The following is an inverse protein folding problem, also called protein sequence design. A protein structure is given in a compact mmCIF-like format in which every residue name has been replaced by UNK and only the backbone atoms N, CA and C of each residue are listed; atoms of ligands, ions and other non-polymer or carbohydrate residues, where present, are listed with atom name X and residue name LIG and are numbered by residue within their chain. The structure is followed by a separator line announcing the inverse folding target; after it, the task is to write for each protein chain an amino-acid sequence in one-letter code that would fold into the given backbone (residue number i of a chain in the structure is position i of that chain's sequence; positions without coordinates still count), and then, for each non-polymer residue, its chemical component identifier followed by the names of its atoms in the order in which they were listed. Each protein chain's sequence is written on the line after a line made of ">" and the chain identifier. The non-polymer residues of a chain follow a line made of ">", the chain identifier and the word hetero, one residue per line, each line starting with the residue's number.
data_IF_957081038516
#
_entry.id   IF_957081038516
#
_cell.length_a   1.000
_cell.length_b   1.000
_cell.length_c   1.000
_cell.angle_alpha   90.00
_cell.angle_beta   90.00
_cell.angle_gamma   90.00
#
_symmetry.space_group_name_H-M   'P 1'
#
loop_
_entity.id
_entity.type
_entity.pdbx_description
1 polymer ?
#
# COMPACT_ATOMS: atom_id res chain seq x y z
N UNK A 1 -25.54 33.85 5.78
CA UNK A 1 -24.94 31.96 6.17
C UNK A 1 -25.36 31.83 7.09
N UNK A 2 -25.96 30.91 7.86
CA UNK A 2 -26.00 31.15 9.69
C UNK A 2 -24.70 30.26 9.69
N UNK A 3 -24.11 31.30 11.08
CA UNK A 3 -23.12 30.52 11.68
C UNK A 3 -22.75 28.66 12.37
N UNK A 4 -24.21 28.51 12.73
CA UNK A 4 -24.40 27.10 13.18
C UNK A 4 -24.52 26.09 11.88
N UNK A 5 -24.86 26.62 11.31
CA UNK A 5 -24.28 25.36 9.51
C UNK A 5 -23.47 25.30 9.63
N UNK A 6 -22.38 26.55 9.15
CA UNK A 6 -20.73 26.18 9.30
C UNK A 6 -20.10 25.15 9.82
N UNK A 7 -20.61 25.23 11.80
CA UNK A 7 -20.01 24.70 12.29
C UNK A 7 -20.57 23.25 11.99
N UNK A 8 -21.75 23.08 11.77
CA UNK A 8 -22.35 21.49 11.19
C UNK A 8 -21.60 21.18 10.18
N UNK A 9 -21.53 21.86 9.01
CA UNK A 9 -20.62 21.09 8.37
C UNK A 9 -18.82 20.90 8.39
N UNK A 10 -18.69 22.00 9.37
CA UNK A 10 -17.05 21.70 9.69
C UNK A 10 -16.65 20.10 10.85
N UNK A 11 -17.71 19.89 11.19
CA UNK A 11 -18.11 18.85 12.16
C UNK A 11 -17.62 17.64 11.26
N UNK A 12 -19.02 17.95 10.71
CA UNK A 12 -19.20 16.68 9.50
C UNK A 12 -17.89 16.39 8.19
N UNK A 13 -17.44 17.38 8.33
CA UNK A 13 -15.89 16.81 7.49
C UNK A 13 -14.49 16.77 7.95
N UNK A 14 -14.57 16.95 9.58
CA UNK A 14 -13.77 16.65 10.45
C UNK A 14 -14.06 15.07 10.88
N UNK A 15 -15.20 14.41 10.67
CA UNK A 15 -15.55 12.94 11.09
C UNK A 15 -15.75 11.79 10.11
N UNK A 16 -15.51 12.93 8.52
CA UNK A 16 -15.16 11.86 7.47
C UNK A 16 -14.08 11.78 7.27
N UNK A 17 -12.99 12.97 7.81
CA UNK A 17 -11.84 13.51 7.67
C UNK A 17 -10.96 11.67 8.29
N UNK A 18 -11.38 12.26 9.47
CA UNK A 18 -10.81 11.18 10.60
C UNK A 18 -11.39 9.87 10.24
N UNK A 19 -12.55 9.83 9.68
CA UNK A 19 -12.72 7.66 9.63
C UNK A 19 -12.35 7.38 8.33
N UNK A 20 -11.48 8.12 7.35
CA UNK A 20 -10.41 8.05 6.49
C UNK A 20 -9.20 7.98 6.77
N UNK A 21 -8.94 8.11 7.60
CA UNK A 21 -7.64 8.38 8.51
C UNK A 21 -7.65 7.03 8.68
N UNK A 22 -8.35 7.11 10.01
CA UNK A 22 -8.49 5.44 10.81
C UNK A 22 -8.85 4.40 9.35
N UNK A 23 -9.27 3.87 8.67
CA UNK A 23 -9.56 3.24 7.38
C UNK A 23 -8.18 3.19 6.73
N UNK A 24 -7.06 4.36 6.65
CA UNK A 24 -6.05 4.47 5.96
C UNK A 24 -5.09 3.52 6.73
N UNK A 25 -4.94 4.11 8.37
CA UNK A 25 -4.34 3.33 9.25
C UNK A 25 -4.46 2.21 9.89
N UNK A 26 -5.72 1.88 9.37
CA UNK A 26 -6.51 0.21 10.09
C UNK A 26 -6.26 -0.35 9.27
N UNK A 27 -6.92 -0.11 8.05
CA UNK A 27 -7.18 -0.83 7.06
C UNK A 27 -5.64 -1.70 6.73
N UNK A 28 -6.03 -3.21 7.31
CA UNK A 28 -4.97 -3.80 6.86
C UNK A 28 -4.15 -3.71 4.87
N UNK A 29 -3.24 -3.59 4.80
CA UNK A 29 -2.98 -3.74 3.19
C UNK A 29 -2.96 -4.86 2.65
N UNK A 30 -4.02 -5.52 3.10
CA UNK A 30 -4.20 -7.01 2.17
C UNK A 30 -4.52 -6.68 0.57
N UNK A 31 -4.99 -5.61 0.26
CA UNK A 31 -5.22 -5.33 -1.28
C UNK A 31 -3.88 -5.03 -2.08
N UNK A 32 -2.46 -4.21 -0.98
CA UNK A 32 -1.21 -4.01 -1.40
C UNK A 32 -0.42 -5.60 -1.65
N UNK A 33 -0.63 -6.55 -0.61
CA UNK A 33 -0.20 -7.76 -0.74
C UNK A 33 -0.60 -8.24 -1.51
N UNK A 34 -1.85 -8.55 -2.02
CA UNK A 34 -2.41 -9.48 -3.00
C UNK A 34 -1.71 -8.62 -4.18
N UNK A 35 -2.06 -7.58 -4.63
CA UNK A 35 -1.46 -7.34 -5.25
C UNK A 35 -0.26 -7.39 -5.82
N UNK A 36 0.75 -7.41 -5.20
CA UNK A 36 2.69 -7.61 -4.71
C UNK A 36 2.56 -8.66 -5.19
N UNK A 37 1.88 -9.71 -4.43
CA UNK A 37 1.62 -11.71 -5.11
C UNK A 37 1.60 -11.53 -6.09
N UNK A 38 0.15 -10.77 -6.57
CA UNK A 38 0.03 -11.33 -7.79
C UNK A 38 1.09 -10.84 -8.83
N UNK A 39 2.42 -10.00 -9.10
CA UNK A 39 2.93 -9.36 -9.54
C UNK A 39 4.38 -10.60 -9.58
N UNK A 40 4.39 -10.60 -8.54
CA UNK A 40 5.80 -11.97 -8.45
C UNK A 40 5.16 -13.43 -9.06
N UNK A 41 3.97 -13.46 -8.69
CA UNK A 41 3.90 -15.34 -8.31
C UNK A 41 3.01 -15.70 -9.68
N UNK A 42 2.12 -14.60 -10.23
CA UNK A 42 1.08 -14.53 -11.03
C UNK A 42 -0.33 -15.95 -11.01
N UNK A 43 0.54 -17.13 -9.53
CA UNK A 43 -0.25 -17.70 -9.57
C UNK A 43 -0.21 -18.33 -8.62
N UNK A 44 -0.80 -19.64 -7.33
CA UNK A 44 -0.42 -20.04 -5.95
C UNK A 44 0.47 -20.95 -6.17
N UNK A 45 1.24 -20.74 -5.31
CA UNK A 45 2.87 -21.33 -5.52
C UNK A 45 4.05 -20.46 -5.61
N UNK A 46 4.32 -19.65 -4.84
CA UNK A 46 5.27 -18.26 -5.05
C UNK A 46 6.24 -19.31 -4.47
N UNK A 47 7.61 -19.05 -5.79
CA UNK A 47 9.36 -19.78 -5.07
C UNK A 47 9.82 -18.73 -3.98
N UNK A 48 9.20 -17.11 -4.92
CA UNK A 48 9.79 -15.80 -4.15
C UNK A 48 9.57 -15.88 -2.36
N UNK A 49 10.06 -15.59 -1.86
CA UNK A 49 10.69 -15.38 -0.22
C UNK A 49 10.39 -14.32 0.02
N UNK A 50 9.19 -13.59 1.12
CA UNK A 50 9.54 -12.27 1.62
C UNK A 50 10.86 -11.93 2.37
N UNK A 51 11.40 -10.83 1.90
CA UNK A 51 12.61 -10.77 3.04
C UNK A 51 12.81 -9.51 3.47
N UNK A 52 12.02 -8.39 2.95
CA UNK A 52 11.77 -7.11 3.95
C UNK A 52 10.58 -6.76 3.82
N UNK A 53 10.15 -6.54 4.74
CA UNK A 53 8.44 -5.24 4.23
C UNK A 53 8.38 -4.23 5.65
N UNK A 54 8.64 -3.14 4.24
CA UNK A 54 8.75 -1.57 4.97
C UNK A 54 7.41 -0.81 4.60
N UNK A 55 6.53 -0.38 5.77
CA UNK A 55 5.17 0.18 5.60
C UNK A 55 5.49 1.80 5.55
N UNK A 56 4.84 2.50 4.65
CA UNK A 56 4.91 3.83 4.95
C UNK A 56 3.29 4.44 4.98
N UNK A 57 2.92 5.54 4.99
CA UNK A 57 1.71 6.30 5.39
C UNK A 57 1.46 6.28 3.35
N UNK A 58 2.19 6.45 2.66
CA UNK A 58 1.99 6.53 1.02
C UNK A 58 1.73 5.57 0.07
N UNK A 59 3.31 4.32 0.34
CA UNK A 59 3.58 3.20 0.01
C UNK A 59 4.47 2.51 1.28
N UNK A 60 3.89 1.19 0.73
CA UNK A 60 4.57 0.10 1.06
C UNK A 60 5.39 -0.73 -0.25
N UNK A 61 6.71 -1.09 0.41
CA UNK A 61 7.85 -1.87 -0.20
C UNK A 61 7.90 -2.91 0.32
N UNK A 62 7.87 -4.07 -0.59
CA UNK A 62 8.12 -5.69 -0.25
C UNK A 62 9.25 -5.84 -1.14
N UNK A 63 9.71 -6.51 -0.42
CA UNK A 63 11.62 -6.88 -1.04
C UNK A 63 11.37 -8.55 -0.70
N UNK A 64 11.42 -9.19 -2.36
CA UNK A 64 11.38 -10.81 -2.27
C UNK A 64 13.08 -11.18 -2.72
N UNK A 65 13.05 -12.26 -2.48
CA UNK A 65 13.96 -12.96 -3.23
C UNK A 65 13.33 -14.42 -4.07
N UNK A 66 14.18 -14.88 -4.96
CA UNK A 66 13.57 -15.84 -5.92
C UNK A 66 14.30 -16.92 -5.29
N UNK A 67 13.85 -17.90 -5.07
CA UNK A 67 14.54 -19.40 -4.60
C UNK A 67 16.32 -19.74 -4.80
N UNK A 68 16.62 -20.91 -4.30
CA UNK A 68 17.67 -21.01 -4.52
C UNK A 68 18.00 -21.93 -5.96
N UNK A 69 18.75 -20.91 -6.78
CA UNK A 69 19.04 -21.28 -8.07
C UNK A 69 19.37 -19.88 -9.13
N UNK A 70 18.83 -18.85 -8.92
CA UNK A 70 19.06 -17.41 -9.07
C UNK A 70 18.48 -16.10 -8.17
N UNK A 71 19.71 -16.07 -7.12
CA UNK A 71 19.41 -14.99 -6.30
C UNK A 71 18.98 -13.47 -7.07
N UNK A 72 17.87 -13.30 -7.33
CA UNK A 72 17.38 -12.02 -7.92
C UNK A 72 16.36 -11.44 -7.14
N UNK A 73 17.10 -10.52 -6.50
CA UNK A 73 15.83 -9.30 -5.20
C UNK A 73 15.08 -8.51 -6.50
N UNK A 74 13.84 -8.88 -5.93
CA UNK A 74 12.52 -8.45 -6.57
C UNK A 74 12.14 -6.90 -5.47
N UNK A 75 12.22 -6.00 -5.68
CA UNK A 75 11.46 -4.92 -4.88
C UNK A 75 10.33 -4.55 -5.78
N UNK A 76 9.16 -4.75 -4.51
CA UNK A 76 7.76 -4.10 -5.49
C UNK A 76 7.39 -2.82 -4.47
N UNK A 77 7.11 -2.07 -5.17
CA UNK A 77 6.79 -0.63 -4.29
C UNK A 77 5.50 -0.62 -4.64
N UNK A 78 4.54 -0.80 -3.84
CA UNK A 78 3.01 -0.46 -3.99
C UNK A 78 2.79 0.98 -3.17
N UNK A 79 2.19 2.10 -4.08
CA UNK A 79 1.88 3.20 -3.70
C UNK A 79 0.20 3.65 -4.21
N UNK A 80 -0.48 4.07 -3.01
CA UNK A 80 -1.86 4.97 -3.19
C UNK A 80 -2.02 5.51 -4.03
N UNK A 81 -3.30 5.82 -4.80
CA UNK A 81 -3.35 6.92 -5.96
C UNK A 81 -3.60 8.44 -5.55
N UNK A 82 -4.47 8.06 -4.32
CA UNK A 82 -4.44 9.66 -3.54
C UNK A 82 -3.84 9.28 -2.28
N UNK A 83 -4.11 10.29 -1.25
CA UNK A 83 -3.88 10.49 0.11
C UNK A 83 -4.86 9.72 0.94
N UNK A 84 -4.76 8.54 1.03
CA UNK A 84 -5.55 8.53 2.25
C UNK A 84 -7.16 7.60 1.70
N UNK A 85 -6.92 7.95 0.22
CA UNK A 85 -8.20 7.11 -0.29
C UNK A 85 -7.37 6.19 -1.98
N UNK A 86 -8.19 5.70 -2.58
CA UNK A 86 -8.30 4.84 -3.36
C UNK A 86 -7.10 3.50 -3.72
N UNK A 87 -6.84 2.73 -4.92
CA UNK A 87 -6.37 1.59 -4.91
C UNK A 87 -5.35 1.86 -4.99
N UNK A 88 -4.31 0.74 -4.73
CA UNK A 88 -3.05 0.77 -4.71
C UNK A 88 -2.88 0.19 -5.86
N UNK A 89 -1.31 1.05 -6.33
CA UNK A 89 -0.92 0.26 -7.33
C UNK A 89 0.58 0.28 -7.42
N UNK A 90 0.72 -1.03 -7.43
CA UNK A 90 2.19 -1.61 -7.45
C UNK A 90 3.23 -2.07 -8.60
N UNK A 91 4.43 -1.53 -8.30
CA UNK A 91 5.38 -1.56 -9.24
C UNK A 91 6.82 -2.34 -9.03
N UNK A 92 6.87 -3.29 -10.39
CA UNK A 92 8.43 -3.77 -10.11
C UNK A 92 9.22 -3.01 -9.83
N UNK A 93 9.69 -2.26 -9.18
CA UNK A 93 11.36 -1.76 -9.00
C UNK A 93 12.33 -2.78 -9.32
N UNK A 94 13.15 -2.72 -10.47
CA UNK A 94 14.40 -3.30 -10.23
C UNK A 94 15.49 -2.34 -9.23
N UNK A 95 15.83 -2.98 -8.04
CA UNK A 95 17.33 -2.50 -7.46
C UNK A 95 18.08 -1.55 -8.25
N UNK A 96 18.56 -0.62 -7.87
CA UNK A 96 19.53 0.05 -8.77
C UNK A 96 20.12 -0.08 -7.94
N UNK A 97 20.78 -1.47 -8.64
CA UNK A 97 22.69 -1.49 -7.76
C UNK A 97 23.63 -0.37 -7.55
N UNK A 98 23.97 -0.36 -6.53
CA UNK A 98 25.21 0.98 -6.12
C UNK A 98 26.24 0.73 -7.12
#
# INVERSE_FOLDING_TARGET
>A
MNRNAIRGVLFALILVASGLGLRNSLGEPQEAIDQADALICGAPGCPAQLVRWERGPFSHVRVYQEAPGQPRTIEIRCQRSYVLLGDYACVNQTPKRP
#
